data_IF_596369981524
#
_entry.id   IF_596369981524
#
_cell.length_a   1.000
_cell.length_b   1.000
_cell.length_c   1.000
_cell.angle_alpha   90.00
_cell.angle_beta   90.00
_cell.angle_gamma   90.00
#
_symmetry.space_group_name_H-M   'P 1'
#
loop_
_entity.id
_entity.type
_entity.pdbx_description
1 polymer ?
#
# COMPACT_ATOMS: atom_id res chain seq x y z
N UNK A 1 21.83 20.72 4.26
CA UNK A 1 19.92 20.97 3.74
C UNK A 1 19.29 21.29 4.87
N UNK A 2 18.52 22.24 4.82
CA UNK A 2 17.61 23.11 5.75
C UNK A 2 16.45 22.08 5.48
N UNK A 3 16.15 21.30 7.00
CA UNK A 3 14.78 20.22 6.87
C UNK A 3 13.86 21.27 6.80
N UNK A 4 13.17 21.11 5.64
CA UNK A 4 11.46 21.21 5.49
C UNK A 4 10.52 21.22 6.04
N UNK A 5 9.60 22.19 6.78
CA UNK A 5 8.79 21.76 8.03
C UNK A 5 7.94 20.57 7.14
N UNK A 6 7.90 19.64 7.98
CA UNK A 6 6.66 18.32 8.19
C UNK A 6 5.47 19.33 8.21
N UNK A 7 4.40 18.89 6.74
CA UNK A 7 3.60 18.87 7.48
C UNK A 7 2.52 17.56 7.38
N UNK A 8 1.78 18.07 8.84
CA UNK A 8 1.20 17.26 9.98
C UNK A 8 -0.17 16.16 8.90
N UNK A 9 -0.83 17.68 8.45
CA UNK A 9 -1.92 17.40 7.87
C UNK A 9 -2.09 15.93 6.39
N UNK A 10 -0.60 15.85 5.82
CA UNK A 10 -0.59 15.06 4.65
C UNK A 10 0.05 13.39 5.66
N UNK A 11 -0.02 13.59 7.10
CA UNK A 11 0.63 11.95 7.93
C UNK A 11 -1.43 11.74 8.32
N UNK A 12 -2.06 12.79 8.64
CA UNK A 12 -3.55 12.29 8.88
C UNK A 12 -4.16 12.17 7.48
N UNK A 13 -4.01 12.29 6.63
CA UNK A 13 -4.86 12.07 5.29
C UNK A 13 -3.90 10.87 5.06
N UNK A 14 -2.73 10.63 5.41
CA UNK A 14 -1.93 9.24 4.93
C UNK A 14 -3.12 8.02 5.85
N UNK A 15 -2.71 8.37 7.00
CA UNK A 15 -3.63 6.96 8.08
C UNK A 15 -4.61 6.86 7.84
N UNK A 16 -5.92 7.98 7.30
CA UNK A 16 -7.04 7.59 7.01
C UNK A 16 -6.87 6.76 5.54
N UNK A 17 -6.52 7.34 4.64
CA UNK A 17 -5.96 6.39 3.41
C UNK A 17 -5.49 4.86 3.70
N UNK A 18 -4.39 4.78 4.62
CA UNK A 18 -4.12 3.54 5.40
C UNK A 18 -5.33 2.55 5.72
N UNK A 19 -5.89 3.56 6.31
CA UNK A 19 -7.24 2.34 6.96
C UNK A 19 -7.79 2.31 6.20
N UNK A 20 -8.47 2.93 5.10
CA UNK A 20 -9.54 2.58 3.75
C UNK A 20 -9.00 1.36 2.67
N UNK A 21 -7.40 1.51 2.79
CA UNK A 21 -6.65 0.30 1.88
C UNK A 21 -6.77 -0.77 3.13
N UNK A 22 -6.57 -0.78 4.20
CA UNK A 22 -6.90 -2.11 5.15
C UNK A 22 -8.22 -2.83 5.09
N UNK A 23 -9.22 -1.47 5.18
CA UNK A 23 -10.63 -2.34 5.05
C UNK A 23 -10.72 -3.04 3.76
N UNK A 24 -10.29 -2.66 2.71
CA UNK A 24 -10.62 -2.83 1.54
C UNK A 24 -10.07 -4.59 1.20
N UNK A 25 -8.90 -4.91 1.72
CA UNK A 25 -8.32 -6.07 1.61
C UNK A 25 -8.49 -7.02 2.82
N UNK A 26 -9.20 -6.29 3.78
CA UNK A 26 -10.23 -7.06 4.80
C UNK A 26 -11.31 -7.31 4.35
N UNK A 27 -11.90 -7.06 3.72
CA UNK A 27 -13.41 -6.94 3.12
C UNK A 27 -13.25 -7.95 1.65
N UNK A 28 -12.17 -7.50 0.80
CA UNK A 28 -12.43 -8.12 -0.50
C UNK A 28 -12.62 -9.57 -0.49
N UNK A 29 -12.22 -10.27 0.60
CA UNK A 29 -12.61 -11.93 0.57
C UNK A 29 -14.04 -12.13 1.17
N UNK A 30 -14.91 -11.14 1.29
CA UNK A 30 -16.55 -11.36 1.92
C UNK A 30 -17.00 -10.94 0.46
N UNK A 31 -16.48 -10.02 -0.28
CA UNK A 31 -17.41 -9.17 -1.76
C UNK A 31 -16.83 -10.49 -2.49
N UNK A 32 -16.05 -11.48 -2.46
CA UNK A 32 -15.80 -12.15 -3.60
C UNK A 32 -16.26 -13.33 -3.41
N UNK A 33 -16.39 -13.81 -2.39
CA UNK A 33 -16.02 -15.59 -1.62
C UNK A 33 -17.39 -15.51 -0.85
N UNK A 34 -18.53 -14.90 -0.23
CA UNK A 34 -19.38 -14.90 0.17
C UNK A 34 -20.48 -15.59 -0.59
N UNK A 35 -21.57 -16.08 0.08
CA UNK A 35 -22.92 -16.72 -0.58
C UNK A 35 -23.75 -15.38 -1.45
N UNK A 36 -24.25 -15.77 -2.74
CA UNK A 36 -24.55 -14.87 -3.79
C UNK A 36 -25.89 -14.23 -3.04
N UNK A 37 -26.35 -12.99 -2.99
CA UNK A 37 -27.11 -12.23 -2.12
C UNK A 37 -27.01 -11.80 -0.50
N UNK A 38 -26.23 -12.31 0.18
CA UNK A 38 -25.88 -12.32 1.30
C UNK A 38 -25.88 -10.99 1.86
N UNK A 39 -25.97 -10.69 3.37
CA UNK A 39 -25.94 -9.68 4.04
C UNK A 39 -23.93 -9.04 3.86
N UNK A 40 -23.14 -10.36 3.84
CA UNK A 40 -21.52 -10.41 3.85
C UNK A 40 -21.34 -9.97 2.94
N UNK A 41 -21.65 -10.57 1.57
CA UNK A 41 -21.61 -9.78 0.72
C UNK A 41 -21.64 -8.70 -0.10
N UNK A 42 -23.22 -8.23 0.38
CA UNK A 42 -23.45 -6.60 0.44
C UNK A 42 -22.57 -5.73 0.96
N UNK A 43 -22.34 -6.37 2.11
CA UNK A 43 -21.33 -5.20 3.06
C UNK A 43 -19.78 -5.20 2.71
N UNK A 44 -19.20 -6.76 2.33
CA UNK A 44 -18.27 -6.71 1.40
C UNK A 44 -18.06 -6.14 0.30
N UNK A 45 -19.02 -5.47 -1.00
CA UNK A 45 -18.84 -5.10 -1.93
C UNK A 45 -18.76 -3.21 -1.59
N UNK A 46 -20.24 -3.11 -0.32
CA UNK A 46 -20.33 -1.66 -0.04
C UNK A 46 -18.89 -0.86 0.62
N UNK A 47 -18.16 -1.71 1.50
CA UNK A 47 -17.13 -1.00 1.89
C UNK A 47 -16.00 -1.20 0.98
N UNK A 48 -15.58 -2.27 -0.13
CA UNK A 48 -14.98 -2.59 -0.82
C UNK A 48 -14.46 -1.12 -1.67
N UNK A 49 -15.98 -0.99 -1.98
CA UNK A 49 -16.42 0.36 -2.92
C UNK A 49 -15.97 1.66 -2.69
N UNK A 50 -16.88 1.89 -1.56
CA UNK A 50 -16.87 3.03 -0.38
C UNK A 50 -15.30 3.53 -0.08
N UNK A 51 -14.42 2.54 0.46
CA UNK A 51 -12.70 3.07 0.68
C UNK A 51 -11.97 2.44 -0.24
N UNK A 52 -12.27 2.35 -1.94
CA UNK A 52 -11.41 2.30 -3.03
C UNK A 52 -10.82 3.27 -3.27
N UNK A 53 -11.17 4.83 -2.49
CA UNK A 53 -10.00 6.08 -2.74
C UNK A 53 -8.65 5.60 -2.20
N UNK A 54 -8.87 5.11 -1.08
CA UNK A 54 -8.05 5.11 -0.25
C UNK A 54 -6.40 4.68 -1.26
N UNK A 55 -6.19 3.65 -1.64
CA UNK A 55 -5.09 3.42 -2.99
C UNK A 55 -4.67 4.72 -3.64
N UNK A 56 -4.99 5.31 -4.40
CA UNK A 56 -4.83 6.25 -5.29
C UNK A 56 -4.49 7.57 -4.62
N UNK A 57 -5.24 8.19 -3.08
CA UNK A 57 -4.90 9.00 -2.32
C UNK A 57 -3.55 8.83 -1.66
N UNK A 58 -3.12 7.48 -1.15
CA UNK A 58 -1.85 7.05 -1.05
C UNK A 58 -0.77 7.25 -1.44
N UNK A 59 -1.08 6.65 -3.29
CA UNK A 59 -0.13 7.39 -4.31
C UNK A 59 0.37 8.68 -4.50
N UNK A 60 -0.93 9.49 -4.52
CA UNK A 60 -0.79 10.74 -4.63
C UNK A 60 0.21 11.60 -3.88
N UNK A 61 -0.35 10.88 -2.49
CA UNK A 61 -0.01 12.14 -1.03
C UNK A 61 1.61 11.99 -0.95
N UNK A 62 2.41 10.51 -1.95
CA UNK A 62 3.81 9.81 -1.87
C UNK A 62 4.34 10.81 -3.10
N UNK A 63 3.63 11.13 -3.85
CA UNK A 63 4.38 12.24 -5.03
C UNK A 63 4.27 13.41 -4.50
N UNK A 64 3.44 13.78 -3.40
CA UNK A 64 3.27 15.21 -3.52
C UNK A 64 4.65 15.33 -2.20
N UNK A 65 4.42 14.69 -1.39
CA UNK A 65 5.87 14.82 -0.79
C UNK A 65 6.91 14.44 -1.33
N UNK A 66 7.05 13.84 -1.88
CA UNK A 66 8.56 13.58 -2.62
C UNK A 66 9.09 15.14 -3.41
N UNK A 67 7.77 15.35 -4.17
CA UNK A 67 7.36 16.85 -4.99
C UNK A 67 8.30 18.21 -4.05
N UNK A 68 8.02 17.76 -2.96
CA UNK A 68 7.65 18.90 -1.95
C UNK A 68 8.94 18.89 -0.79
N UNK A 69 9.86 17.40 -1.05
CA UNK A 69 10.98 17.41 -0.61
C UNK A 69 12.16 17.98 -1.75
N UNK A 70 12.07 17.57 -2.93
CA UNK A 70 12.53 17.42 -4.06
C UNK A 70 12.09 18.50 -5.20
N UNK A 71 12.83 19.83 -5.11
CA UNK A 71 12.21 20.85 -6.01
C UNK A 71 13.02 20.48 -7.50
N UNK A 72 14.45 20.26 -7.63
CA UNK A 72 15.03 19.92 -8.97
C UNK A 72 15.98 18.30 -8.57
N UNK A 73 15.76 17.76 -10.24
CA UNK A 73 16.64 16.51 -10.20
C UNK A 73 17.77 16.46 -9.25
N UNK A 74 18.97 17.70 -9.88
CA UNK A 74 19.95 17.43 -8.96
C UNK A 74 19.78 17.53 -7.63
N UNK A 75 18.74 17.72 -7.35
CA UNK A 75 18.66 17.50 -5.18
C UNK A 75 18.47 16.11 -5.25
N UNK A 76 17.44 15.28 -5.87
CA UNK A 76 17.40 14.17 -6.14
C UNK A 76 18.60 13.16 -6.69
N UNK A 77 19.23 12.13 -5.65
CA UNK A 77 20.10 11.49 -5.75
C UNK A 77 19.07 9.66 -6.09
N UNK A 78 18.99 9.90 -7.61
CA UNK A 78 17.86 8.87 -7.56
C UNK A 78 18.56 7.52 -6.97
N UNK A 79 19.72 7.00 -7.23
CA UNK A 79 20.50 6.18 -6.89
C UNK A 79 20.39 5.54 -5.72
N UNK A 80 20.80 6.75 -4.94
CA UNK A 80 20.25 6.35 -3.05
C UNK A 80 18.94 6.12 -2.91
N UNK A 81 18.19 7.18 -3.43
CA UNK A 81 16.85 7.01 -3.24
C UNK A 81 16.16 5.84 -3.61
N UNK A 82 16.04 4.80 -4.57
CA UNK A 82 15.82 3.56 -5.08
C UNK A 82 16.72 2.60 -4.06
N UNK A 83 17.74 2.56 -3.74
CA UNK A 83 18.95 1.79 -3.11
C UNK A 83 18.06 1.35 -1.88
N UNK A 84 17.95 2.38 -0.96
CA UNK A 84 17.27 2.56 -0.36
C UNK A 84 16.21 1.45 -0.10
N UNK A 85 14.97 1.96 -1.17
CA UNK A 85 13.23 0.90 -1.61
C UNK A 85 13.23 0.00 -1.87
N UNK A 86 14.29 -0.34 -2.66
CA UNK A 86 15.20 -1.83 -2.98
C UNK A 86 15.20 -2.96 -2.24
N UNK A 87 16.20 -2.29 -1.07
CA UNK A 87 16.58 -3.07 0.02
C UNK A 87 15.31 -3.07 1.36
N UNK A 88 14.57 -2.10 1.34
CA UNK A 88 13.28 -2.76 1.97
C UNK A 88 12.42 -3.32 1.90
N UNK A 89 11.98 -3.42 0.17
CA UNK A 89 10.95 -3.83 -0.42
C UNK A 89 11.20 -5.39 -0.88
N UNK A 90 12.42 -5.37 -1.33
CA UNK A 90 12.78 -6.68 -2.13
C UNK A 90 13.30 -7.61 -1.41
N UNK A 91 14.36 -6.89 0.31
CA UNK A 91 14.37 -8.51 0.55
C UNK A 91 12.76 -9.36 1.92
N UNK A 92 12.06 -8.49 2.25
CA UNK A 92 10.76 -9.12 2.58
C UNK A 92 10.02 -10.13 1.23
N UNK A 93 10.21 -9.71 0.35
CA UNK A 93 9.45 -10.39 -0.74
C UNK A 93 9.74 -11.51 -1.21
N UNK A 94 11.28 -11.34 -1.42
CA UNK A 94 12.00 -12.60 -2.01
C UNK A 94 11.79 -13.93 -0.46
N UNK A 95 11.87 -13.23 0.78
CA UNK A 95 11.87 -14.48 1.76
C UNK A 95 10.50 -14.62 2.09
N UNK A 96 9.01 -14.04 1.60
CA UNK A 96 7.99 -14.71 1.32
C UNK A 96 7.54 -15.31 0.33
N UNK A 97 8.49 -14.95 -0.78
CA UNK A 97 8.74 -15.56 -2.26
C UNK A 97 8.80 -16.90 -1.74
N UNK A 98 9.94 -17.04 -1.68
CA UNK A 98 10.88 -18.33 -1.49
C UNK A 98 9.66 -19.43 -0.57
N UNK A 99 9.66 -18.98 1.36
CA UNK A 99 8.57 -19.60 2.10
C UNK A 99 7.44 -20.22 1.02
N UNK A 100 6.86 -19.81 0.33
CA UNK A 100 4.95 -19.70 -0.68
C UNK A 100 5.73 -20.79 -1.59
N UNK A 101 6.87 -20.82 -2.10
CA UNK A 101 7.00 -21.73 -3.00
C UNK A 101 7.54 -22.78 -2.68
N UNK A 102 8.12 -23.32 -0.91
CA UNK A 102 8.69 -24.36 -0.61
C UNK A 102 6.83 -25.09 -0.07
N UNK A 103 6.05 -24.33 0.77
CA UNK A 103 4.91 -24.83 0.87
C UNK A 103 3.75 -25.58 0.40
N UNK A 104 4.14 -24.89 -1.40
CA UNK A 104 3.68 -25.42 -2.78
C UNK A 104 4.57 -26.62 -3.53
N UNK A 105 5.27 -26.81 -2.87
CA UNK A 105 6.02 -27.97 -2.91
C UNK A 105 5.79 -29.41 -2.15
N UNK A 106 5.86 -28.96 -0.60
CA UNK A 106 5.66 -29.76 0.30
C UNK A 106 3.86 -30.53 0.32
N UNK A 107 3.03 -29.72 -0.64
CA UNK A 107 1.83 -30.12 -0.56
C UNK A 107 1.31 -30.91 -1.87
N UNK A 108 2.04 -31.17 -2.75
CA UNK A 108 2.16 -31.75 -3.93
C UNK A 108 3.56 -32.96 -4.08
N UNK A 109 4.04 -33.39 -3.03
CA UNK A 109 5.03 -34.92 -2.38
C UNK A 109 3.96 -35.44 -1.45
#
# INVERSE_FOLDING_TARGET
>A
MTRRKRIEEIDYIRAIAAIGILIIHATGGFAVHSEYGSKAMYLGIFLNQFFRFGSPIFMMLSGLVLFYNYRSINELDIGRYYKKKVKFIFLPYIIWSSNNQSLLLENFI
#
